data_IF_067542423737
#
_entry.id   IF_067542423737
#
_cell.length_a   1.000
_cell.length_b   1.000
_cell.length_c   1.000
_cell.angle_alpha   90.00
_cell.angle_beta   90.00
_cell.angle_gamma   90.00
#
_symmetry.space_group_name_H-M   'P 1'
#
loop_
_entity.id
_entity.type
_entity.pdbx_description
1 polymer ?
#
# COMPACT_ATOMS: atom_id res chain seq x y z
N UNK A 1 11.64 -17.67 20.93
CA UNK A 1 12.05 -16.88 19.40
C UNK A 1 12.60 -15.59 19.53
N UNK A 2 13.31 -15.23 19.22
CA UNK A 2 13.89 -13.82 19.42
C UNK A 2 13.10 -12.70 18.69
N UNK A 3 12.74 -11.37 19.61
CA UNK A 3 11.68 -10.48 19.01
C UNK A 3 12.00 -9.93 17.55
N UNK A 4 13.03 -10.08 17.14
CA UNK A 4 13.57 -9.80 15.81
C UNK A 4 12.61 -11.24 14.66
N UNK A 5 13.14 -11.98 15.48
CA UNK A 5 12.49 -13.43 14.46
C UNK A 5 10.86 -13.45 14.37
N UNK A 6 10.17 -12.93 15.20
CA UNK A 6 9.06 -13.14 15.01
C UNK A 6 8.22 -11.35 14.36
N UNK A 7 8.91 -10.51 14.54
CA UNK A 7 8.70 -9.63 13.50
C UNK A 7 8.78 -9.98 12.21
N UNK A 8 9.44 -10.61 11.68
CA UNK A 8 9.86 -10.90 10.40
C UNK A 8 8.80 -12.19 9.75
N UNK A 9 9.00 -13.46 10.74
CA UNK A 9 7.76 -13.56 10.44
C UNK A 9 6.21 -13.37 10.27
N UNK A 10 5.84 -12.45 11.31
CA UNK A 10 4.80 -11.64 10.89
C UNK A 10 4.75 -10.92 9.49
N UNK A 11 5.92 -10.29 9.10
CA UNK A 11 5.82 -8.91 8.40
C UNK A 11 5.97 -10.50 6.49
N UNK A 12 6.48 -11.60 6.80
CA UNK A 12 6.39 -12.41 5.99
C UNK A 12 5.06 -12.52 5.55
N UNK A 13 4.30 -13.17 6.71
CA UNK A 13 2.64 -13.86 6.50
C UNK A 13 1.92 -12.63 6.11
N UNK A 14 2.54 -11.22 6.96
CA UNK A 14 1.28 -9.79 6.11
C UNK A 14 1.55 -9.65 4.66
N UNK A 15 2.56 -9.20 4.88
CA UNK A 15 2.89 -8.23 3.66
C UNK A 15 2.94 -9.30 2.33
N UNK A 16 3.89 -10.73 2.62
CA UNK A 16 3.83 -11.83 1.47
C UNK A 16 2.76 -12.21 1.16
N UNK A 17 2.15 -12.28 2.05
CA UNK A 17 0.52 -12.52 1.65
C UNK A 17 0.06 -11.62 0.33
N UNK A 18 0.29 -10.01 0.58
CA UNK A 18 -0.69 -9.32 -0.19
C UNK A 18 0.46 -9.44 -1.34
N UNK A 19 2.01 -9.60 -1.55
CA UNK A 19 2.67 -9.93 -2.83
C UNK A 19 1.98 -10.95 -3.62
N UNK A 20 1.78 -11.90 -3.18
CA UNK A 20 1.00 -13.53 -3.55
C UNK A 20 -0.50 -12.84 -4.17
N UNK A 21 -1.41 -12.40 -3.39
CA UNK A 21 -2.90 -12.03 -3.71
C UNK A 21 -3.08 -11.13 -4.99
N UNK A 22 -1.94 -9.92 -4.81
CA UNK A 22 -1.91 -8.98 -6.09
C UNK A 22 -1.56 -9.48 -7.19
N UNK A 23 0.16 -10.41 -7.34
CA UNK A 23 0.18 -11.03 -8.37
C UNK A 23 -0.81 -12.34 -8.86
N UNK A 24 -1.56 -13.02 -8.16
CA UNK A 24 -2.53 -13.63 -8.47
C UNK A 24 -4.02 -13.14 -9.09
N UNK A 25 -4.20 -12.09 -8.56
CA UNK A 25 -5.72 -11.42 -9.23
C UNK A 25 -5.01 -10.42 -10.11
N UNK A 26 -3.79 -10.18 -10.38
CA UNK A 26 -3.40 -9.69 -11.96
C UNK A 26 -2.97 -10.77 -12.95
N UNK A 27 -2.85 -11.82 -12.50
CA UNK A 27 -3.24 -13.19 -13.53
C UNK A 27 -4.39 -13.63 -14.00
N UNK A 28 -5.44 -13.27 -13.15
CA UNK A 28 -6.52 -13.68 -13.17
C UNK A 28 -7.69 -12.79 -13.60
N UNK A 29 -7.34 -11.59 -13.42
CA UNK A 29 -7.98 -10.24 -14.04
C UNK A 29 -8.87 -10.34 -15.80
N UNK A 30 -9.79 -10.29 -15.87
CA UNK A 30 -9.92 -9.60 -17.47
C UNK A 30 -9.53 -8.66 -18.08
N UNK A 31 -9.97 -7.85 -18.86
CA UNK A 31 -10.18 -6.73 -19.67
C UNK A 31 -10.50 -5.32 -18.64
N UNK A 32 -9.42 -4.35 -17.65
CA UNK A 32 -9.88 -3.67 -16.85
C UNK A 32 -10.36 -2.12 -17.71
N UNK A 33 -11.61 -2.08 -16.79
CA UNK A 33 -12.02 -0.81 -16.80
C UNK A 33 -11.58 0.81 -17.20
N UNK A 34 -11.47 1.64 -17.61
CA UNK A 34 -10.44 2.68 -17.75
C UNK A 34 -11.35 3.83 -16.84
N UNK A 35 -10.40 4.04 -15.78
CA UNK A 35 -10.85 5.30 -15.10
C UNK A 35 -10.27 6.74 -16.18
N UNK A 36 -11.41 7.57 -15.46
CA UNK A 36 -10.81 8.85 -15.61
C UNK A 36 -10.09 9.77 -14.61
N UNK A 37 -9.29 10.78 -15.08
CA UNK A 37 -8.53 11.35 -14.08
C UNK A 37 -9.17 12.59 -13.72
N UNK A 38 -9.08 12.85 -12.17
CA UNK A 38 -10.03 14.01 -11.59
C UNK A 38 -8.95 15.04 -12.19
N UNK A 39 -9.86 16.22 -11.50
CA UNK A 39 -9.22 17.44 -11.35
C UNK A 39 -7.94 17.21 -10.47
N UNK A 40 -8.15 16.66 -9.26
CA UNK A 40 -6.46 16.49 -8.92
C UNK A 40 -5.68 15.92 -9.59
N UNK A 41 -5.80 14.91 -10.21
CA UNK A 41 -4.91 14.13 -11.12
C UNK A 41 -4.50 15.02 -11.91
N UNK A 42 -4.91 15.94 -12.53
CA UNK A 42 -4.66 16.72 -14.05
C UNK A 42 -4.12 17.75 -12.87
N UNK A 43 -4.11 18.60 -11.77
CA UNK A 43 -3.41 19.17 -11.21
C UNK A 43 -1.64 19.01 -11.00
N UNK A 44 -1.44 17.77 -11.09
CA UNK A 44 -0.27 16.83 -10.75
C UNK A 44 0.79 16.82 -11.99
N UNK A 45 1.91 16.83 -12.02
CA UNK A 45 2.67 17.02 -13.23
C UNK A 45 3.37 15.66 -13.12
N UNK A 46 2.91 14.96 -13.99
CA UNK A 46 4.29 13.89 -14.30
C UNK A 46 5.35 14.16 -14.36
N UNK A 47 5.84 13.38 -13.42
CA UNK A 47 7.44 13.16 -13.00
C UNK A 47 8.46 11.59 -12.74
N UNK A 48 9.11 11.10 -13.74
CA UNK A 48 9.81 9.76 -13.65
C UNK A 48 11.07 10.20 -12.30
N UNK A 49 10.80 11.20 -11.52
CA UNK A 49 11.91 11.55 -10.76
C UNK A 49 11.52 10.88 -9.24
N UNK A 50 10.07 11.11 -9.06
CA UNK A 50 9.26 10.41 -8.13
C UNK A 50 9.31 9.04 -7.92
N UNK A 51 10.21 8.43 -8.43
CA UNK A 51 9.88 6.89 -8.54
C UNK A 51 10.99 6.76 -7.15
N UNK A 52 11.79 7.39 -7.17
CA UNK A 52 12.56 7.15 -5.86
C UNK A 52 11.71 7.27 -4.53
N UNK A 53 10.98 8.20 -4.44
CA UNK A 53 9.82 8.56 -3.31
C UNK A 53 8.92 7.13 -2.92
N UNK A 54 8.48 6.99 -4.51
CA UNK A 54 7.36 5.58 -4.48
C UNK A 54 8.11 4.44 -4.21
N UNK A 55 9.21 4.57 -4.50
CA UNK A 55 9.90 2.99 -3.98
C UNK A 55 10.33 2.69 -2.65
N UNK A 56 10.21 4.02 -1.94
CA UNK A 56 10.62 3.66 -0.35
C UNK A 56 9.21 3.85 0.38
N UNK A 57 8.15 2.98 0.02
CA UNK A 57 7.10 1.87 0.16
C UNK A 57 7.39 1.08 0.73
N UNK A 58 8.37 0.42 0.21
CA UNK A 58 8.96 -0.71 0.31
C UNK A 58 9.98 -0.50 1.54
N UNK A 59 10.61 0.45 2.25
CA UNK A 59 10.91 0.70 3.40
C UNK A 59 10.01 1.24 4.90
N UNK A 60 8.98 1.86 4.76
CA UNK A 60 7.81 2.21 4.94
C UNK A 60 6.75 0.83 6.00
N UNK A 61 6.76 -0.16 5.37
CA UNK A 61 6.25 -1.47 5.40
C UNK A 61 6.75 -1.80 6.57
N UNK A 62 8.57 -2.42 5.98
CA UNK A 62 9.17 -2.95 7.17
C UNK A 62 9.07 -2.20 8.43
N UNK A 63 9.32 -0.40 8.59
CA UNK A 63 9.10 0.07 9.63
C UNK A 63 7.84 -0.12 10.01
N UNK A 64 7.31 -0.72 9.61
CA UNK A 64 5.68 -1.16 10.48
C UNK A 64 5.46 -1.97 11.36
N UNK A 65 6.69 -2.72 10.86
CA UNK A 65 6.69 -4.21 11.43
C UNK A 65 7.51 -3.97 12.90
N UNK A 66 8.87 -3.71 12.35
CA UNK A 66 9.77 -3.35 13.70
C UNK A 66 9.22 -2.36 14.51
N UNK A 67 8.66 -1.69 13.78
CA UNK A 67 8.05 -0.13 15.45
C UNK A 67 7.42 -0.59 15.97
N UNK A 68 6.28 -1.45 15.57
CA UNK A 68 4.71 -1.66 15.79
C UNK A 68 5.29 -2.23 17.50
N UNK A 69 4.54 -2.18 18.42
CA UNK A 69 4.46 -3.43 19.81
C UNK A 69 4.17 -4.30 19.60
N UNK A 70 4.57 -5.35 20.21
CA UNK A 70 4.68 -6.94 19.55
C UNK A 70 3.27 -8.15 19.99
N UNK A 71 2.41 -6.59 20.85
CA UNK A 71 1.09 -7.12 21.26
C UNK A 71 0.10 -6.55 19.69
N UNK A 72 0.29 -6.05 19.10
CA UNK A 72 0.05 -5.72 18.09
C UNK A 72 0.37 -5.96 16.73
N UNK A 73 1.40 -6.60 16.77
CA UNK A 73 2.20 -7.41 15.27
C UNK A 73 0.74 -8.41 14.63
N UNK A 74 0.11 -9.00 15.14
CA UNK A 74 -0.75 -9.90 15.04
C UNK A 74 -1.94 -8.64 13.92
N UNK A 75 -2.26 -7.73 15.06
CA UNK A 75 -3.10 -7.13 14.30
C UNK A 75 -2.59 -6.56 13.06
N UNK A 76 -1.73 -5.75 12.65
CA UNK A 76 -1.27 -5.11 11.71
C UNK A 76 -0.93 -6.35 10.43
N UNK A 77 -0.48 -7.90 11.13
CA UNK A 77 -0.24 -8.78 9.77
C UNK A 77 -2.66 -9.38 9.48
N UNK A 78 -3.08 -8.87 10.13
CA UNK A 78 -4.85 -9.56 9.83
C UNK A 78 -4.77 -8.44 9.13
N UNK A 79 -4.79 -7.13 9.62
CA UNK A 79 -5.45 -5.95 8.37
C UNK A 79 -4.41 -6.31 7.34
N UNK A 80 -3.01 -6.56 7.34
CA UNK A 80 -2.75 -6.14 5.62
C UNK A 80 -3.64 -7.42 4.92
N UNK A 81 -3.33 -8.95 5.22
CA UNK A 81 -3.88 -9.56 5.00
C UNK A 81 -5.27 -9.63 4.01
N UNK A 82 -6.37 -9.03 5.50
CA UNK A 82 -7.52 -8.64 4.81
C UNK A 82 -7.73 -7.68 4.17
N UNK A 83 -6.82 -6.75 4.04
CA UNK A 83 -6.88 -5.52 2.88
C UNK A 83 -6.58 -6.07 1.58
N UNK A 84 -5.44 -6.98 1.56
CA UNK A 84 -5.52 -7.69 0.15
C UNK A 84 -6.95 -8.77 -0.59
N UNK A 85 -6.93 -9.45 0.68
CA UNK A 85 -7.97 -10.07 0.27
C UNK A 85 -8.84 -9.19 -0.76
N UNK A 86 -9.69 -8.68 0.12
CA UNK A 86 -10.52 -7.34 -0.42
C UNK A 86 -10.25 -6.50 -1.49
N UNK A 87 -8.69 -6.18 -1.43
CA UNK A 87 -8.33 -5.42 -2.63
C UNK A 87 -8.54 -6.65 -4.00
N UNK A 88 -8.63 -7.95 -3.71
CA UNK A 88 -8.03 -9.27 -4.80
C UNK A 88 -9.33 -9.06 -5.00
N UNK A 89 -10.33 -9.64 -4.63
CA UNK A 89 -11.87 -9.57 -5.04
C UNK A 89 -12.16 -8.43 -5.68
N UNK A 90 -11.52 -7.07 -5.51
CA UNK A 90 -12.38 -6.03 -6.38
C UNK A 90 -11.70 -5.91 -7.71
N UNK A 91 -9.89 -6.14 -7.47
CA UNK A 91 -9.27 -6.43 -8.94
C UNK A 91 -9.85 -7.61 -9.74
N UNK A 92 -10.47 -8.86 -9.28
CA UNK A 92 -10.94 -10.18 -9.82
C UNK A 92 -12.30 -9.29 -10.37
N UNK A 93 -13.27 -8.90 -9.29
CA UNK A 93 -14.75 -8.39 -10.09
C UNK A 93 -15.00 -7.73 -10.67
N UNK A 94 -14.23 -6.53 -10.78
CA UNK A 94 -14.27 -5.04 -11.53
C UNK A 94 -12.81 -4.56 -11.55
N UNK A 95 -11.79 -5.18 -12.49
CA UNK A 95 -10.31 -4.83 -12.93
C UNK A 95 -10.81 -3.56 -13.26
N UNK A 96 -9.32 -2.68 -12.68
CA UNK A 96 -9.25 -1.13 -13.10
C UNK A 96 -8.33 -0.69 -13.73
N UNK A 97 -8.07 -0.13 -14.62
CA UNK A 97 -6.60 0.55 -15.16
C UNK A 97 -7.22 2.29 -15.52
N UNK A 98 -5.55 2.57 -16.20
CA UNK A 98 -5.63 4.11 -16.33
C UNK A 98 -5.26 4.67 -17.56
N UNK A 99 -5.04 5.67 -18.16
CA UNK A 99 -4.64 5.89 -19.17
C UNK A 99 -2.55 6.20 -18.78
N UNK A 100 -1.94 5.71 -19.13
CA UNK A 100 -0.32 5.26 -18.38
C UNK A 100 0.28 6.65 -19.68
N UNK A 101 0.75 7.76 -19.17
CA UNK A 101 1.91 8.12 -20.00
C UNK A 101 3.00 7.72 -20.85
N UNK A 102 3.18 7.98 -22.01
CA UNK A 102 4.16 7.45 -22.48
C UNK A 102 5.43 8.10 -22.24
N UNK A 103 6.67 8.08 -21.92
CA UNK A 103 7.97 9.15 -22.03
C UNK A 103 8.81 8.95 -22.64
N UNK A 104 9.97 9.81 -23.06
CA UNK A 104 11.14 9.28 -24.28
C UNK A 104 12.07 10.09 -22.89
N UNK A 105 11.91 10.04 -21.96
CA UNK A 105 13.01 10.79 -20.73
C UNK A 105 14.05 9.92 -20.84
N UNK A 106 15.43 9.87 -20.67
CA UNK A 106 16.31 9.15 -20.17
C UNK A 106 16.67 9.67 -19.44
N UNK A 107 17.82 8.42 -18.62
CA UNK A 107 18.79 8.25 -17.50
C UNK A 107 17.97 7.47 -16.03
N UNK A 108 18.61 7.88 -15.58
CA UNK A 108 18.53 7.15 -13.94
C UNK A 108 17.21 6.52 -13.36
N UNK A 109 16.60 7.77 -13.42
CA UNK A 109 15.12 7.91 -12.91
C UNK A 109 13.81 7.41 -13.73
N UNK A 110 14.59 7.54 -15.42
CA UNK A 110 13.45 7.00 -16.10
C UNK A 110 13.80 5.62 -16.39
N UNK A 111 14.91 5.07 -16.21
CA UNK A 111 15.34 3.82 -16.49
C UNK A 111 14.97 2.88 -14.92
N UNK A 112 14.51 3.37 -13.82
CA UNK A 112 14.04 3.10 -12.69
C UNK A 112 12.45 2.99 -12.87
N UNK A 113 11.84 3.89 -13.31
CA UNK A 113 10.59 3.77 -13.86
C UNK A 113 10.03 2.84 -14.17
N UNK A 114 11.09 2.36 -15.62
CA UNK A 114 10.66 1.60 -16.66
C UNK A 114 10.41 -0.11 -16.36
N UNK A 115 11.61 -0.11 -15.28
CA UNK A 115 11.59 -1.42 -14.99
C UNK A 115 10.60 -1.25 -13.80
N UNK A 116 10.06 -0.60 -13.08
CA UNK A 116 9.13 -0.13 -12.06
C UNK A 116 7.92 -1.17 -13.11
N UNK A 117 7.45 0.08 -14.00
CA UNK A 117 6.22 -0.53 -15.17
C UNK A 117 6.50 -2.08 -15.64
N UNK A 118 7.32 -2.62 -15.45
CA UNK A 118 7.76 -3.61 -16.34
C UNK A 118 7.66 -4.67 -15.49
N UNK A 119 7.01 -4.65 -13.88
CA UNK A 119 6.87 -5.57 -13.32
C UNK A 119 6.23 -5.35 -12.34
N UNK A 120 5.31 -4.23 -12.66
CA UNK A 120 3.83 -3.76 -11.85
C UNK A 120 2.40 -3.77 -12.39
N UNK A 121 1.42 -4.21 -12.38
CA UNK A 121 0.11 -4.63 -12.46
C UNK A 121 -0.25 -3.23 -13.09
N UNK A 122 -0.77 -2.97 -14.16
CA UNK A 122 -1.41 -2.19 -15.25
C UNK A 122 -2.97 -1.91 -14.94
N UNK A 123 -3.53 -3.00 -13.98
CA UNK A 123 -5.27 -3.25 -13.74
C UNK A 123 -5.21 -3.63 -12.44
N UNK A 124 -4.47 -3.17 -11.22
CA UNK A 124 -4.73 -2.87 -10.19
C UNK A 124 -4.72 -2.07 -9.64
N UNK A 125 -5.48 -1.35 -9.98
CA UNK A 125 -5.28 0.70 -9.66
C UNK A 125 -6.49 0.85 -8.36
N UNK A 126 -7.84 0.25 -8.92
CA UNK A 126 -8.82 0.42 -7.64
C UNK A 126 -9.23 -0.57 -6.57
N UNK A 127 -8.95 -0.69 -5.14
CA UNK A 127 -8.33 0.23 -4.80
C UNK A 127 -7.25 -0.13 -4.12
N UNK A 128 -6.31 1.20 -4.15
CA UNK A 128 -4.68 0.97 -4.04
C UNK A 128 -4.08 0.45 -2.94
N UNK A 129 -3.68 -0.87 -3.16
CA UNK A 129 -3.06 -1.22 -1.89
C UNK A 129 -1.66 -0.69 -1.11
N UNK A 130 -1.05 0.26 -2.25
CA UNK A 130 0.01 1.09 -2.12
C UNK A 130 -0.16 2.68 -0.89
N UNK A 131 -1.60 2.88 -0.96
CA UNK A 131 -1.97 3.86 0.03
C UNK A 131 -2.53 2.81 1.22
N UNK A 132 -3.36 1.58 0.80
CA UNK A 132 -3.65 1.03 1.46
C UNK A 132 -2.44 0.38 3.44
N UNK A 133 -1.34 -0.10 2.36
CA UNK A 133 -0.59 -1.18 3.67
C UNK A 133 0.02 0.49 4.21
N UNK A 134 0.65 1.49 3.13
CA UNK A 134 1.14 2.89 3.63
C UNK A 134 0.41 3.04 4.94
N UNK A 135 -0.69 3.46 5.10
CA UNK A 135 -1.89 4.10 6.19
C UNK A 135 -1.42 3.02 7.02
N UNK A 136 -1.49 1.51 7.13
CA UNK A 136 -2.08 0.20 8.25
C UNK A 136 -0.21 0.33 8.83
N UNK A 137 0.57 0.52 8.21
CA UNK A 137 2.22 0.64 8.58
C UNK A 137 2.50 2.04 9.54
N UNK A 138 1.76 3.23 8.97
CA UNK A 138 2.11 4.40 9.72
C UNK A 138 0.78 4.04 11.09
N UNK A 139 -0.28 3.64 11.00
CA UNK A 139 -1.41 3.12 11.82
C UNK A 139 -0.40 2.13 13.29
N UNK A 140 0.24 1.62 12.88
CA UNK A 140 1.27 0.37 13.42
C UNK A 140 2.21 1.08 14.17
N UNK A 141 3.21 2.36 13.32
CA UNK A 141 3.68 3.51 14.30
C UNK A 141 3.19 4.03 15.14
N UNK A 142 2.43 4.39 15.07
CA UNK A 142 1.76 5.20 15.92
C UNK A 142 1.32 4.65 17.25
N UNK A 143 1.00 3.51 17.29
CA UNK A 143 0.86 2.65 18.56
C UNK A 143 1.97 2.22 19.37
N UNK A 144 3.17 2.58 18.85
CA UNK A 144 4.52 3.00 19.51
C UNK A 144 4.29 4.09 20.74
N UNK A 145 3.66 5.11 20.35
CA UNK A 145 3.45 6.53 21.40
C UNK A 145 4.35 6.74 21.39
N UNK A 146 5.65 7.25 20.13
CA UNK A 146 6.58 8.06 19.59
C UNK A 146 5.94 9.24 19.37
N UNK A 147 5.89 10.33 19.20
CA UNK A 147 5.07 11.06 18.57
C UNK A 147 5.98 12.04 17.28
N UNK A 148 6.89 11.95 17.63
CA UNK A 148 7.86 12.47 16.45
C UNK A 148 7.95 11.36 15.10
N UNK A 149 8.16 9.83 15.84
CA UNK A 149 8.28 8.70 14.74
C UNK A 149 6.88 8.53 14.11
N UNK A 150 6.26 8.89 14.70
CA UNK A 150 4.47 8.93 13.80
C UNK A 150 4.43 10.36 12.88
N UNK A 151 4.74 11.46 13.80
CA UNK A 151 5.08 12.46 12.75
C UNK A 151 5.34 12.44 11.46
N UNK A 152 6.59 11.87 11.54
CA UNK A 152 7.46 11.77 10.52
C UNK A 152 6.71 10.68 9.11
N UNK A 153 6.79 9.40 10.15
CA UNK A 153 5.74 8.74 8.83
C UNK A 153 4.52 9.22 7.99
N UNK A 154 3.84 10.10 9.27
CA UNK A 154 2.14 10.84 8.31
C UNK A 154 3.13 11.55 7.40
N UNK A 155 4.22 12.44 7.33
CA UNK A 155 4.73 13.47 6.20
C UNK A 155 5.53 12.24 5.18
N UNK A 156 6.23 11.30 5.75
CA UNK A 156 6.58 10.52 4.44
C UNK A 156 5.34 9.90 4.34
N UNK A 157 4.57 8.97 4.52
CA UNK A 157 2.82 7.95 4.20
C UNK A 157 2.34 9.44 2.80
N UNK A 158 2.08 10.76 3.38
CA UNK A 158 2.08 11.90 2.57
C UNK A 158 2.81 12.11 1.30
N UNK A 159 4.10 12.02 1.39
CA UNK A 159 5.23 12.09 0.37
C UNK A 159 4.85 10.99 -0.68
N UNK A 160 4.91 9.68 -0.17
CA UNK A 160 4.59 8.43 -1.16
C UNK A 160 3.47 8.91 -1.60
N UNK A 161 2.17 9.50 -1.42
CA UNK A 161 0.84 9.20 -1.68
C UNK A 161 1.25 10.30 -3.17
N UNK A 162 1.58 11.00 -2.59
CA UNK A 162 1.79 12.19 -3.89
C UNK A 162 2.40 11.75 -4.80
N UNK A 163 3.88 10.98 -4.55
CA UNK A 163 4.65 10.33 -5.66
C UNK A 163 4.20 9.44 -6.76
N UNK A 164 2.86 8.43 -5.68
CA UNK A 164 1.82 7.38 -6.88
C UNK A 164 1.38 8.50 -7.54
N UNK A 165 0.72 9.45 -7.20
CA UNK A 165 0.28 10.37 -8.85
C UNK A 165 0.80 10.95 -9.77
N UNK A 166 2.07 11.92 -9.05
CA UNK A 166 3.13 11.71 -10.02
C UNK A 166 3.96 10.99 -10.83
N UNK A 167 4.10 9.70 -10.42
CA UNK A 167 4.09 8.81 -11.03
C UNK A 167 2.99 8.15 -12.31
N UNK A 168 1.98 8.70 -11.79
CA UNK A 168 0.51 8.01 -13.00
C UNK A 168 0.88 6.28 -12.73
N UNK A 169 1.01 5.94 -11.70
CA UNK A 169 0.64 4.20 -11.30
C UNK A 169 -0.65 4.05 -10.39
N UNK A 170 -1.37 5.36 -9.62
CA UNK A 170 -2.93 5.40 -9.69
C UNK A 170 -3.31 7.09 -9.75
N UNK A 171 -4.59 6.86 -9.71
CA UNK A 171 -5.51 8.05 -9.60
C UNK A 171 -5.73 8.60 -8.07
N UNK A 172 -6.43 9.88 -7.85
CA UNK A 172 -6.37 10.41 -6.58
C UNK A 172 -7.93 9.24 -5.59
N UNK A 173 -8.57 9.07 -6.87
CA UNK A 173 -9.85 7.68 -6.48
C UNK A 173 -9.55 6.53 -5.68
N UNK A 174 -8.36 6.03 -6.33
CA UNK A 174 -7.60 5.02 -6.25
C UNK A 174 -7.15 5.27 -4.32
N UNK A 175 -6.81 6.06 -4.39
CA UNK A 175 -5.82 6.24 -2.98
C UNK A 175 -6.78 6.35 -1.62
N UNK A 176 -7.89 7.45 -1.68
CA UNK A 176 -9.20 7.79 -1.23
C UNK A 176 -9.55 6.04 -1.29
N UNK A 177 -9.67 5.32 -1.92
CA UNK A 177 -10.31 4.09 -1.95
C UNK A 177 -9.20 2.94 -1.25
N UNK A 178 -8.26 2.91 -1.41
CA UNK A 178 -6.97 2.44 -0.57
C UNK A 178 -7.01 2.84 1.25
N UNK A 179 -7.51 4.28 1.20
CA UNK A 179 -7.06 4.49 2.75
C UNK A 179 -8.49 4.12 3.33
N UNK A 180 -9.41 4.24 2.77
CA UNK A 180 -10.73 3.98 3.28
C UNK A 180 -10.47 2.19 3.30
N UNK A 181 -10.37 1.32 2.64
CA UNK A 181 -10.44 0.02 2.57
C UNK A 181 -9.24 -0.10 3.95
N UNK A 182 -8.12 0.41 4.52
CA UNK A 182 -7.27 0.32 5.45
C UNK A 182 -7.87 0.62 6.77
N UNK A 183 -8.61 1.63 6.92
CA UNK A 183 -9.35 2.06 7.97
C UNK A 183 -10.10 1.12 8.25
N UNK A 184 -11.16 0.35 7.60
CA UNK A 184 -11.97 -0.63 7.96
C UNK A 184 -11.39 -1.59 7.84
N UNK A 185 -10.41 -2.43 7.23
CA UNK A 185 -10.08 -3.12 7.76
C UNK A 185 -9.22 -3.29 8.95
N UNK A 186 -8.51 -2.01 9.18
CA UNK A 186 -7.48 -2.03 10.36
C UNK A 186 -8.46 -1.84 11.74
N UNK A 187 -9.49 -1.16 11.30
CA UNK A 187 -10.56 -1.45 12.53
C UNK A 187 -11.62 -2.38 12.66
N UNK A 188 -11.63 -3.50 11.71
CA UNK A 188 -12.26 -4.67 12.25
C UNK A 188 -11.33 -5.86 12.86
N UNK A 189 -9.77 -5.66 12.25
CA UNK A 189 -9.12 -6.40 13.21
C UNK A 189 -9.16 -5.71 14.80
N UNK A 190 -8.91 -4.86 14.77
CA UNK A 190 -8.16 -4.05 15.99
C UNK A 190 -9.90 -4.35 17.30
N UNK A 191 -10.80 -4.35 16.89
CA UNK A 191 -12.15 -5.13 17.53
C UNK A 191 -12.34 -6.25 17.97
N UNK A 192 -11.95 -7.21 16.61
CA UNK A 192 -11.61 -8.86 16.58
C UNK A 192 -10.23 -8.89 17.80
N UNK A 193 -9.45 -8.02 17.80
CA UNK A 193 -8.13 -8.51 19.10
C UNK A 193 -8.70 -8.09 20.26
N UNK A 194 -9.49 -6.92 20.49
CA UNK A 194 -9.78 -6.64 22.02
C UNK A 194 -10.99 -7.88 22.84
N UNK A 195 -11.86 -8.46 21.41
CA UNK A 195 -12.79 -9.34 22.13
C UNK A 195 -12.19 -10.19 22.63
N UNK A 196 -11.13 -10.88 21.81
CA UNK A 196 -10.07 -11.86 22.25
C UNK A 196 -9.43 -11.82 23.99
N UNK A 197 -8.95 -10.52 24.38
CA UNK A 197 -8.49 -10.23 25.26
C UNK A 197 -9.13 -10.01 26.59
N UNK A 198 -10.31 -10.13 26.35
CA UNK A 198 -11.93 -10.01 27.13
C UNK A 198 -11.90 -11.16 27.23
N UNK A 199 -12.29 -11.96 27.04
CA UNK A 199 -12.65 -13.55 27.44
C UNK A 199 -11.33 -14.52 27.75
N UNK A 200 -9.68 -13.93 27.88
CA UNK A 200 -8.94 -14.61 28.26
C UNK A 200 -8.72 -14.53 29.86
#
# INVERSE_FOLDING_TARGET
MSNLLLRLKQMLLGWGAVGVIYNFSDYLQGEGYQLTPSVIDNMIAFSPSAVWLYLSFFFIVPLGYLSTPLCHLRWLTCAMQLSALVAGVFYLLWPTTMHYPSFDQMGISAGALNRLIAIDSSQNCFPSLHAALTLLAVWAIAKKGNRWLTLMSVVWAIAIAFSILQLRRHLFIDLVGGALLASICGWICATCEKRKTQYE
#
